data_IF_092879775985
#
_entry.id   IF_092879775985
#
_cell.length_a   1.000
_cell.length_b   1.000
_cell.length_c   1.000
_cell.angle_alpha   90.00
_cell.angle_beta   90.00
_cell.angle_gamma   90.00
#
_symmetry.space_group_name_H-M   'P 1'
#
loop_
_entity.id
_entity.type
_entity.pdbx_description
1 polymer ?
#
# COMPACT_ATOMS: atom_id res chain seq x y z
N UNK A 1 -1.83 13.29 11.42
CA UNK A 1 -2.70 13.02 11.69
C UNK A 1 -3.03 11.14 12.51
N UNK A 2 -2.83 11.37 13.69
CA UNK A 2 -3.22 10.28 14.93
C UNK A 2 -4.63 9.76 14.80
N UNK A 3 -4.61 8.66 14.13
CA UNK A 3 -5.80 7.49 13.60
C UNK A 3 -6.61 6.54 14.96
N UNK A 4 -5.57 6.51 15.70
CA UNK A 4 -5.83 5.32 16.28
C UNK A 4 -5.92 4.16 15.50
N UNK A 5 -5.35 3.81 14.20
CA UNK A 5 -5.67 2.44 14.03
C UNK A 5 -4.39 1.87 14.51
N UNK A 6 -5.26 0.48 14.77
CA UNK A 6 -4.11 -1.06 14.78
C UNK A 6 -3.37 -1.00 13.59
N UNK A 7 -3.98 -0.86 12.14
CA UNK A 7 -2.95 -1.50 11.18
C UNK A 7 -3.80 -0.24 10.03
N UNK A 8 -2.86 1.17 9.84
CA UNK A 8 -2.98 1.90 9.39
C UNK A 8 -2.34 1.77 7.73
N UNK A 9 -2.33 2.18 6.76
CA UNK A 9 -1.93 1.53 5.29
C UNK A 9 -2.55 2.53 4.18
N UNK A 10 -1.67 2.04 3.14
CA UNK A 10 -1.91 2.63 1.82
C UNK A 10 -1.59 3.63 1.37
N UNK A 11 -1.28 4.78 1.85
CA UNK A 11 -1.36 6.09 1.63
C UNK A 11 -0.78 6.57 0.33
N UNK A 12 -1.81 7.53 -0.06
CA UNK A 12 -2.29 7.97 -1.62
C UNK A 12 -2.25 9.30 -1.53
N UNK A 13 -1.61 10.23 -2.27
CA UNK A 13 -1.50 11.79 -2.75
C UNK A 13 -2.05 12.05 -3.49
N UNK A 14 -3.56 13.20 -3.34
CA UNK A 14 -4.37 13.63 -4.62
C UNK A 14 -3.92 15.29 -4.50
N UNK A 15 -2.90 15.49 -5.83
CA UNK A 15 -2.68 16.95 -5.63
C UNK A 15 -3.77 17.95 -5.27
N UNK A 16 -4.54 17.72 -6.51
CA UNK A 16 -6.09 18.44 -7.33
C UNK A 16 -6.48 18.42 -5.50
N UNK A 17 -6.83 17.58 -5.20
CA UNK A 17 -7.58 17.62 -3.61
C UNK A 17 -7.01 18.30 -2.59
N UNK A 18 -5.83 17.80 -2.59
CA UNK A 18 -4.92 18.73 -1.54
C UNK A 18 -5.05 17.38 -0.03
N UNK A 19 -5.49 16.13 -0.41
CA UNK A 19 -5.63 15.41 0.64
C UNK A 19 -4.76 13.94 0.12
N UNK A 20 -4.55 13.43 1.52
CA UNK A 20 -4.01 11.88 1.87
C UNK A 20 -5.17 10.87 1.79
N UNK A 21 -5.27 10.34 1.13
CA UNK A 21 -6.21 9.09 1.42
C UNK A 21 -5.10 7.77 2.05
N UNK A 22 -5.59 6.68 3.00
CA UNK A 22 -5.05 5.66 3.76
C UNK A 22 -6.45 5.03 4.34
N UNK A 23 -6.21 3.65 4.83
CA UNK A 23 -7.17 2.80 5.10
C UNK A 23 -6.52 2.60 6.39
N UNK A 24 -7.79 2.01 7.27
CA UNK A 24 -7.36 1.43 8.49
C UNK A 24 -8.51 -0.12 8.39
N UNK A 25 -7.19 -0.97 8.19
CA UNK A 25 -7.63 -2.53 7.74
C UNK A 25 -8.15 -2.99 8.64
N UNK A 26 -8.28 -3.04 9.63
CA UNK A 26 -8.98 -3.79 10.84
C UNK A 26 -10.06 -3.50 11.19
N UNK A 27 -10.37 -1.69 11.29
CA UNK A 27 -11.39 -1.39 11.92
C UNK A 27 -12.15 -0.68 10.45
N UNK A 28 -11.59 -1.41 9.69
CA UNK A 28 -12.52 -1.08 8.02
C UNK A 28 -12.87 0.34 8.11
N UNK A 29 -12.20 1.26 7.80
CA UNK A 29 -12.43 2.46 7.61
C UNK A 29 -11.41 3.37 6.43
N UNK A 30 -11.69 3.77 5.50
CA UNK A 30 -11.00 4.44 4.98
C UNK A 30 -11.04 6.07 5.43
N UNK A 31 -9.88 6.73 5.66
CA UNK A 31 -9.54 8.12 5.57
C UNK A 31 -9.33 8.94 4.52
N UNK A 32 -9.93 10.01 4.62
CA UNK A 32 -9.27 11.26 3.53
C UNK A 32 -8.80 12.40 4.73
N UNK A 33 -7.00 12.83 4.89
CA UNK A 33 -6.94 13.73 5.52
C UNK A 33 -6.59 14.90 4.47
N UNK A 34 -6.99 16.05 5.00
CA UNK A 34 -7.04 16.88 4.06
C UNK A 34 -6.00 18.11 5.38
N UNK A 35 -4.69 18.12 4.91
CA UNK A 35 -3.37 18.46 5.67
C UNK A 35 -3.81 19.86 5.80
N UNK A 36 -3.93 20.52 5.43
CA UNK A 36 -3.46 22.59 5.04
C UNK A 36 -5.34 22.54 5.91
N UNK A 37 -6.41 21.86 5.43
CA UNK A 37 -7.39 22.22 6.25
C UNK A 37 -7.68 21.99 7.67
N UNK A 38 -6.67 21.03 8.07
CA UNK A 38 -7.17 20.07 9.20
C UNK A 38 -7.96 19.22 9.60
N UNK A 39 -9.04 18.99 8.42
CA UNK A 39 -10.20 18.09 8.13
C UNK A 39 -9.71 16.72 7.55
N UNK A 40 -10.63 15.73 8.52
CA UNK A 40 -10.55 14.36 7.98
C UNK A 40 -12.19 14.07 7.98
N UNK A 41 -11.97 13.37 6.87
CA UNK A 41 -13.22 12.44 6.19
C UNK A 41 -13.20 11.00 6.31
N UNK A 42 -14.09 10.08 6.81
CA UNK A 42 -14.13 8.95 7.26
C UNK A 42 -15.02 8.35 6.60
N UNK A 43 -14.95 7.08 6.05
CA UNK A 43 -15.81 6.25 5.29
C UNK A 43 -15.74 4.49 5.89
N UNK A 44 -16.95 3.76 6.39
CA UNK A 44 -16.76 2.48 6.47
C UNK A 44 -16.79 1.93 5.41
N UNK A 45 -15.96 0.45 4.95
CA UNK A 45 -16.06 0.09 4.41
C UNK A 45 -16.85 -1.78 4.38
N UNK A 46 -16.64 -2.17 3.41
CA UNK A 46 -17.41 -4.15 3.34
C UNK A 46 -16.36 -4.98 3.85
N UNK A 47 -16.27 -4.88 5.55
CA UNK A 47 -15.01 -5.80 5.81
C UNK A 47 -13.51 -5.04 5.95
N UNK A 48 -12.89 -5.50 6.52
CA UNK A 48 -11.55 -5.45 6.37
C UNK A 48 -10.94 -5.16 4.33
N UNK A 49 -10.58 -3.39 4.78
CA UNK A 49 -10.10 -3.38 3.36
C UNK A 49 -8.25 -2.97 3.21
N UNK A 50 -8.26 -3.47 2.20
CA UNK A 50 -6.61 -4.07 1.96
C UNK A 50 -6.04 -2.64 1.27
N UNK A 51 -6.63 -2.12 0.32
CA UNK A 51 -5.98 -0.83 -0.29
C UNK A 51 -7.52 0.04 -1.00
N UNK A 52 -6.79 1.63 -0.94
CA UNK A 52 -7.93 2.26 -1.70
C UNK A 52 -7.34 3.49 -2.39
N UNK A 53 -7.55 3.47 -3.92
CA UNK A 53 -7.12 4.16 -4.83
C UNK A 53 -8.39 5.46 -5.59
N UNK A 54 -7.65 6.22 -5.64
CA UNK A 54 -8.65 7.54 -5.92
C UNK A 54 -9.26 7.02 -7.78
N UNK A 55 -10.56 7.13 -7.91
CA UNK A 55 -10.79 7.22 -9.63
C UNK A 55 -11.65 8.69 -9.41
N UNK A 56 -10.72 9.49 -10.25
CA UNK A 56 -10.46 10.98 -10.31
C UNK A 56 -10.71 12.00 -9.01
N UNK A 57 -11.92 12.97 -9.24
CA UNK A 57 -11.38 13.44 -7.99
C UNK A 57 -13.06 13.21 -7.38
N UNK A 58 -13.90 12.58 -7.67
CA UNK A 58 -15.22 12.40 -6.98
C UNK A 58 -15.12 11.05 -6.51
N UNK A 59 -14.66 10.06 -6.87
CA UNK A 59 -14.54 8.57 -6.30
C UNK A 59 -13.15 8.20 -5.64
N UNK A 60 -13.57 7.24 -4.99
CA UNK A 60 -12.28 6.43 -4.53
C UNK A 60 -12.89 4.57 -4.97
N UNK A 61 -11.99 3.90 -5.62
CA UNK A 61 -12.02 2.52 -5.56
C UNK A 61 -11.57 1.89 -4.65
N UNK A 62 -11.86 1.16 -3.37
CA UNK A 62 -11.77 0.36 -2.43
C UNK A 62 -11.78 -1.53 -2.79
N UNK A 63 -10.43 -2.25 -2.40
CA UNK A 63 -10.62 -3.45 -2.03
C UNK A 63 -10.50 -3.82 -0.69
N UNK A 64 -11.54 -4.61 -0.28
CA UNK A 64 -12.23 -5.42 0.94
C UNK A 64 -12.79 -6.58 0.66
N UNK A 65 -12.11 -6.91 2.05
CA UNK A 65 -12.51 -8.70 1.84
C UNK A 65 -14.34 -9.14 1.31
N UNK A 66 -14.96 -7.97 1.14
CA UNK A 66 -16.14 -8.31 0.54
C UNK A 66 -15.71 -8.39 -0.91
N UNK A 67 -15.30 -7.64 -1.26
CA UNK A 67 -14.69 -7.09 -2.94
C UNK A 67 -14.44 -5.89 -3.07
N UNK A 68 -14.26 -5.73 -4.62
CA UNK A 68 -14.07 -4.00 -4.71
C UNK A 68 -15.07 -3.48 -5.22
N UNK A 69 -15.01 -2.07 -4.72
CA UNK A 69 -16.29 -1.28 -4.74
C UNK A 69 -15.61 -0.07 -4.97
N UNK A 70 -16.53 0.88 -5.81
CA UNK A 70 -16.24 2.45 -5.72
C UNK A 70 -17.45 3.02 -5.02
N UNK A 71 -16.72 4.20 -4.42
CA UNK A 71 -17.49 4.91 -3.65
C UNK A 71 -17.37 6.20 -3.64
N UNK A 72 -18.44 6.95 -3.85
CA UNK A 72 -18.62 8.83 -3.80
C UNK A 72 -18.16 9.48 -2.86
N UNK A 73 -17.14 10.16 -3.06
CA UNK A 73 -16.59 10.91 -1.62
C UNK A 73 -17.59 11.95 -1.39
N UNK A 74 -19.00 12.36 -1.85
CA UNK A 74 -19.18 13.67 -1.65
C UNK A 74 -20.41 13.25 -1.01
N UNK A 75 -21.27 12.07 -1.61
CA UNK A 75 -22.47 11.50 -1.20
C UNK A 75 -22.09 9.92 -0.09
N UNK A 76 -21.09 9.34 -0.10
CA UNK A 76 -20.61 8.40 0.46
C UNK A 76 -21.66 6.77 0.02
N UNK A 77 -22.14 7.07 -1.22
CA UNK A 77 -22.91 6.04 -1.80
C UNK A 77 -21.67 4.90 -2.66
N UNK A 78 -22.63 3.86 -2.09
CA UNK A 78 -21.09 2.72 -2.95
C UNK A 78 -21.50 1.81 -4.10
N UNK A 79 -21.03 1.01 -4.76
CA UNK A 79 -21.38 0.17 -5.86
C UNK A 79 -20.38 -0.41 -6.25
N UNK A 80 -21.21 -2.32 -5.72
CA UNK A 80 -20.22 -3.14 -6.12
C UNK A 80 -19.87 -3.21 -7.10
N UNK A 81 -18.63 -3.37 -7.60
CA UNK A 81 -17.88 -3.70 -9.15
C UNK A 81 -17.87 -5.16 -9.40
N UNK A 82 -17.05 -6.01 -8.95
CA UNK A 82 -16.40 -7.41 -8.70
C UNK A 82 -15.65 -7.90 -7.36
N UNK A 83 -15.52 -9.19 -7.32
CA UNK A 83 -14.41 -9.75 -6.62
C UNK A 83 -13.78 -11.01 -7.15
N UNK A 84 -12.95 -11.01 -6.69
CA UNK A 84 -11.36 -11.97 -7.57
C UNK A 84 -11.45 -13.48 -6.80
N UNK A 85 -11.29 -13.31 -5.54
CA UNK A 85 -10.82 -13.97 -4.40
C UNK A 85 -11.57 -15.03 -3.91
N UNK A 86 -11.93 -16.29 -4.34
CA UNK A 86 -12.49 -17.27 -3.99
C UNK A 86 -12.40 -18.29 -2.53
N UNK A 87 -11.44 -17.88 -2.44
CA UNK A 87 -10.85 -18.65 -1.08
C UNK A 87 -11.65 -17.67 -0.06
N UNK A 88 -12.20 -17.71 1.12
CA UNK A 88 -12.45 -17.03 2.17
C UNK A 88 -11.18 -16.66 3.42
N UNK A 89 -10.52 -17.94 3.06
CA UNK A 89 -9.24 -17.42 3.73
C UNK A 89 -7.63 -16.45 3.39
N UNK A 90 -8.49 -15.70 2.36
CA UNK A 90 -7.61 -14.84 0.99
C UNK A 90 -8.20 -13.79 1.41
N UNK A 91 -7.99 -12.75 1.99
CA UNK A 91 -8.34 -11.61 1.98
C UNK A 91 -7.24 -10.32 0.83
N UNK A 92 -8.13 -9.17 0.29
CA UNK A 92 -7.01 -8.29 -0.54
C UNK A 92 -6.12 -7.79 0.72
N UNK A 93 -5.23 -7.46 0.21
CA UNK A 93 -3.69 -6.31 0.91
C UNK A 93 -3.13 -5.08 0.40
N UNK A 94 -2.46 -4.93 0.02
CA UNK A 94 -1.86 -4.03 -0.87
C UNK A 94 -2.77 -3.88 -2.21
N UNK A 95 -2.23 -2.84 -2.84
CA UNK A 95 -2.63 -2.49 -4.54
C UNK A 95 -2.43 -0.84 -5.01
N UNK A 96 -2.30 -0.62 -6.16
CA UNK A 96 -2.18 0.61 -6.97
C UNK A 96 -2.60 0.24 -7.72
N UNK A 97 -2.75 1.58 -8.76
CA UNK A 97 -2.99 1.44 -10.16
C UNK A 97 -1.58 1.80 -11.09
N UNK A 98 -1.58 1.20 -12.46
CA UNK A 98 -0.17 1.14 -12.97
C UNK A 98 -0.56 2.30 -13.79
N UNK A 99 0.70 2.88 -14.56
CA UNK A 99 0.66 3.77 -15.48
C UNK A 99 -0.49 4.16 -16.59
N UNK A 100 -0.83 2.68 -17.04
CA UNK A 100 -2.37 2.72 -18.03
C UNK A 100 -3.76 2.71 -17.22
N UNK A 101 -3.43 3.13 -15.87
CA UNK A 101 -5.04 2.84 -15.02
C UNK A 101 -5.58 1.74 -14.69
N UNK A 102 -4.31 0.45 -14.84
CA UNK A 102 -5.18 -0.62 -14.38
C UNK A 102 -4.93 -0.96 -12.64
N UNK A 103 -5.84 -1.16 -12.11
CA UNK A 103 -5.59 -1.83 -10.42
C UNK A 103 -4.83 -3.22 -10.68
N UNK A 104 -3.80 -2.81 -10.00
CA UNK A 104 -2.98 -4.19 -9.55
C UNK A 104 -3.37 -4.34 -7.70
N UNK A 105 -3.68 -6.28 -7.28
CA UNK A 105 -4.67 -5.92 -6.55
C UNK A 105 -3.68 -7.20 -5.89
N UNK A 106 -3.03 -7.11 -4.94
CA UNK A 106 -2.26 -8.06 -3.80
C UNK A 106 -3.52 -8.49 -2.96
N UNK A 107 -3.09 -10.28 -2.21
CA UNK A 107 -3.48 -10.18 -1.56
C UNK A 107 -2.93 -11.23 -0.14
N UNK A 108 -3.25 -11.48 0.73
CA UNK A 108 -2.64 -12.22 2.00
C UNK A 108 -3.86 -13.29 2.44
N UNK A 109 -3.30 -14.04 3.28
CA UNK A 109 -3.81 -14.62 4.55
C UNK A 109 -4.98 -13.76 5.38
N UNK A 110 -6.21 -14.36 5.01
CA UNK A 110 -7.21 -13.82 6.25
C UNK A 110 -6.93 -14.30 7.17
N UNK A 111 -6.98 -13.84 8.71
CA UNK A 111 -6.58 -14.23 10.11
C UNK A 111 -5.51 -15.37 10.27
N UNK A 112 -5.08 -16.06 9.01
CA UNK A 112 -4.28 -16.61 9.08
C UNK A 112 -3.33 -16.68 7.81
N UNK A 113 -1.86 -16.57 8.29
CA UNK A 113 -0.38 -16.68 7.76
C UNK A 113 -0.61 -17.86 6.68
N UNK A 114 -0.16 -17.75 4.90
CA UNK A 114 -0.62 -18.16 3.67
C UNK A 114 0.32 -18.54 3.10
N UNK A 115 1.49 -19.39 3.26
CA UNK A 115 2.53 -19.20 2.91
C UNK A 115 2.47 -20.00 1.34
N UNK A 116 2.93 -18.64 0.15
CA UNK A 116 2.95 -19.13 -1.23
C UNK A 116 1.29 -19.61 -1.79
N UNK A 117 0.37 -19.00 -0.74
CA UNK A 117 -0.61 -19.05 -1.16
C UNK A 117 -1.67 -17.83 -1.78
N UNK A 118 -1.21 -16.67 -1.94
CA UNK A 118 -1.65 -15.69 -2.18
C UNK A 118 -1.17 -15.41 -3.69
N UNK A 119 -1.41 -14.09 -4.04
CA UNK A 119 -1.63 -13.45 -5.39
C UNK A 119 -1.75 -11.85 -5.77
N UNK A 120 -0.76 -11.34 -6.52
CA UNK A 120 -1.07 -10.40 -7.14
C UNK A 120 -1.39 -10.39 -8.48
N UNK A 121 -2.80 -9.52 -8.61
CA UNK A 121 -3.67 -10.01 -9.29
C UNK A 121 -3.30 -8.43 -10.69
N UNK A 122 -3.89 -8.15 -11.68
CA UNK A 122 -4.31 -7.08 -12.61
C UNK A 122 -5.86 -7.03 -12.73
N UNK A 123 -6.24 -5.77 -13.02
CA UNK A 123 -7.97 -5.73 -13.58
C UNK A 123 -7.61 -4.69 -14.38
N UNK A 124 -7.54 -4.44 -15.61
CA UNK A 124 -8.19 -3.60 -16.40
C UNK A 124 -9.58 -3.23 -16.46
N UNK A 125 -10.37 -3.53 -15.97
CA UNK A 125 -11.97 -2.41 -15.88
C UNK A 125 -13.14 -3.38 -16.53
N UNK A 126 -12.60 -4.73 -17.23
CA UNK A 126 -13.14 -5.84 -17.78
C UNK A 126 -12.68 -6.92 -17.42
N UNK A 127 -11.40 -7.43 -17.43
CA UNK A 127 -10.80 -8.62 -17.22
C UNK A 127 -10.00 -8.69 -15.97
N UNK A 128 -9.48 -9.90 -15.49
CA UNK A 128 -8.56 -9.83 -14.46
C UNK A 128 -7.17 -10.90 -14.98
N UNK A 129 -6.17 -10.92 -14.92
CA UNK A 129 -5.15 -11.64 -15.15
C UNK A 129 -4.23 -11.99 -13.51
N UNK A 130 -3.98 -13.18 -13.44
CA UNK A 130 -2.37 -13.49 -12.55
C UNK A 130 -1.53 -12.80 -12.85
N UNK A 131 -1.13 -11.68 -12.25
CA UNK A 131 0.66 -11.19 -12.73
C UNK A 131 1.38 -11.64 -12.12
N UNK A 132 1.66 -12.23 -10.61
CA UNK A 132 2.32 -12.94 -9.67
C UNK A 132 1.62 -14.14 -8.69
N UNK A 133 1.78 -15.51 -9.09
CA UNK A 133 1.32 -16.34 -7.90
C UNK A 133 2.24 -16.80 -7.08
N UNK A 134 1.90 -17.74 -6.24
CA UNK A 134 3.25 -18.10 -5.07
C UNK A 134 3.18 -16.92 -4.25
N UNK A 135 2.49 -15.78 -4.12
CA UNK A 135 2.93 -15.03 -3.28
C UNK A 135 2.60 -15.31 -1.43
N UNK A 136 2.89 -14.81 -0.41
CA UNK A 136 2.93 -14.98 0.99
C UNK A 136 1.67 -13.83 1.11
N UNK A 137 2.51 -12.18 1.52
CA UNK A 137 1.99 -11.19 1.68
C UNK A 137 2.02 -10.30 0.57
N UNK A 138 1.38 -9.93 -0.40
CA UNK A 138 1.38 -9.18 -1.46
C UNK A 138 1.19 -7.30 -0.67
N UNK A 139 2.87 -7.12 -0.67
CA UNK A 139 2.71 -5.81 -0.33
C UNK A 139 3.44 -4.83 -1.38
N UNK A 140 4.31 -3.80 -1.13
CA UNK A 140 4.75 -2.43 -1.77
C UNK A 140 4.49 -2.93 -2.76
N UNK A 141 4.00 -1.83 -3.80
CA UNK A 141 4.00 -1.58 -5.75
C UNK A 141 4.34 -0.91 -6.28
N UNK A 142 5.47 -1.02 -7.12
CA UNK A 142 6.11 0.39 -7.66
C UNK A 142 6.36 0.86 -8.69
N UNK A 143 6.11 1.69 -9.93
CA UNK A 143 6.80 1.07 -11.23
C UNK A 143 7.57 2.89 -11.94
N UNK A 144 8.84 2.19 -12.59
CA UNK A 144 9.81 3.36 -13.17
C UNK A 144 10.12 3.32 -14.30
N UNK A 145 9.28 3.78 -15.69
CA UNK A 145 9.83 3.50 -16.79
C UNK A 145 9.19 1.90 -17.07
N UNK A 146 9.70 1.01 -17.37
CA UNK A 146 9.36 -0.11 -18.45
C UNK A 146 9.36 -1.40 -17.06
N UNK A 147 9.39 -0.99 -15.48
CA UNK A 147 9.58 -1.91 -14.47
C UNK A 147 8.57 -1.47 -13.51
N UNK A 148 7.74 -3.25 -13.27
CA UNK A 148 7.37 -3.02 -11.46
C UNK A 148 8.03 -3.40 -10.82
N UNK A 149 7.87 -2.48 -9.70
CA UNK A 149 8.80 -3.10 -8.30
C UNK A 149 7.78 -3.87 -7.55
N UNK A 150 8.05 -5.18 -7.08
CA UNK A 150 7.25 -5.63 -6.26
C UNK A 150 7.47 -6.14 -4.80
N UNK A 151 6.83 -6.30 -3.44
CA UNK A 151 7.27 -6.83 -2.44
C UNK A 151 6.43 -8.06 -1.97
N UNK A 152 6.89 -8.92 -1.56
CA UNK A 152 6.67 -10.27 -0.64
C UNK A 152 7.04 -10.02 -0.19
N UNK A 153 6.50 -9.93 1.49
CA UNK A 153 7.24 -9.35 2.93
C UNK A 153 8.12 -10.19 3.44
N UNK A 154 7.47 -11.65 3.17
CA UNK A 154 8.46 -12.75 3.64
C UNK A 154 9.90 -13.17 3.41
N UNK A 155 9.85 -12.78 1.69
CA UNK A 155 11.32 -13.02 1.33
C UNK A 155 12.41 -11.92 1.62
N UNK A 156 11.61 -10.99 2.33
CA UNK A 156 12.79 -9.69 2.89
C UNK A 156 13.36 -9.21 1.68
N UNK A 157 12.79 -8.95 0.39
CA UNK A 157 13.36 -8.60 -0.52
C UNK A 157 12.26 -7.36 -1.65
N UNK A 158 13.09 -6.67 -2.30
CA UNK A 158 12.23 -5.68 -3.68
C UNK A 158 12.49 -6.73 -5.14
N UNK A 159 11.51 -7.07 -5.50
CA UNK A 159 11.43 -7.85 -6.79
C UNK A 159 11.00 -6.66 -8.01
N UNK A 160 11.82 -6.48 -9.15
CA UNK A 160 12.12 -6.19 -10.34
C UNK A 160 11.46 -7.04 -11.21
N UNK A 161 10.37 -6.61 -12.20
CA UNK A 161 9.86 -7.16 -13.12
C UNK A 161 10.15 -6.46 -14.37
N UNK A 162 10.12 -6.55 -15.58
CA UNK A 162 9.79 -6.56 -16.86
C UNK A 162 7.99 -6.26 -17.07
N UNK A 163 7.85 -5.18 -17.02
CA UNK A 163 5.90 -4.89 -17.04
C UNK A 163 5.92 -3.94 -18.58
N UNK A 164 5.06 -5.28 -19.58
CA UNK A 164 4.98 -4.39 -21.10
C UNK A 164 3.44 -3.46 -21.19
N UNK A 165 3.36 -3.16 -21.96
CA UNK A 165 2.35 -2.16 -22.43
C UNK A 165 1.13 -2.97 -22.52
N UNK A 166 1.11 -4.29 -22.24
CA UNK A 166 -0.12 -5.30 -22.19
C UNK A 166 -0.46 -5.61 -20.76
N UNK A 167 0.51 -4.80 -19.72
CA UNK A 167 0.37 -5.15 -18.36
C UNK A 167 1.06 -6.54 -17.98
N UNK A 168 1.85 -7.14 -18.85
CA UNK A 168 1.77 -8.77 -18.29
C UNK A 168 3.53 -8.04 -17.26
N UNK A 169 3.77 -8.86 -16.33
CA UNK A 169 5.11 -8.87 -15.08
C UNK A 169 5.78 -9.97 -15.91
N UNK A 170 7.01 -10.10 -15.95
CA UNK A 170 8.12 -10.99 -16.02
C UNK A 170 9.55 -10.87 -14.94
N UNK A 171 9.54 -11.43 -14.31
CA UNK A 171 10.77 -11.44 -13.04
C UNK A 171 11.92 -11.24 -13.83
N UNK A 172 12.48 -10.03 -13.12
CA UNK A 172 14.05 -10.03 -13.91
C UNK A 172 14.92 -9.93 -12.76
N UNK A 173 14.96 -9.79 -11.31
CA UNK A 173 16.04 -9.98 -10.39
C UNK A 173 15.27 -9.52 -8.83
N UNK A 174 15.92 -10.09 -8.09
CA UNK A 174 15.72 -8.83 -7.03
C UNK A 174 17.06 -7.67 -6.77
N UNK A 175 16.18 -6.55 -6.98
CA UNK A 175 17.06 -5.70 -6.54
C UNK A 175 17.28 -5.23 -4.94
N UNK A 176 16.83 -5.03 -3.82
CA UNK A 176 16.86 -5.35 -2.90
C UNK A 176 16.90 -5.89 -1.68
N UNK A 177 17.71 -6.06 -0.64
CA UNK A 177 17.56 -7.29 0.47
C UNK A 177 17.55 -6.40 1.70
N UNK A 178 16.42 -6.59 2.72
CA UNK A 178 16.80 -5.94 3.52
C UNK A 178 17.08 -6.39 4.69
N UNK A 179 18.52 -5.89 5.25
CA UNK A 179 19.10 -6.05 6.06
C UNK A 179 18.97 -5.79 7.65
N UNK A 180 19.04 -6.48 8.23
CA UNK A 180 18.84 -6.14 9.54
C UNK A 180 17.39 -6.17 10.14
N UNK A 181 16.83 -5.53 11.40
CA UNK A 181 15.36 -5.66 12.07
C UNK A 181 14.53 -5.12 11.08
N UNK A 182 13.27 -5.43 11.02
CA UNK A 182 12.30 -5.38 10.61
C UNK A 182 12.09 -6.10 8.86
N UNK A 183 11.08 -6.02 8.39
CA UNK A 183 10.85 -6.61 7.04
C UNK A 183 10.16 -5.48 5.98
N UNK A 184 10.24 -5.74 4.44
CA UNK A 184 9.92 -4.56 3.57
C UNK A 184 8.20 -4.60 3.72
N UNK A 185 7.43 -3.14 3.95
CA UNK A 185 5.95 -3.41 3.74
C UNK A 185 5.37 -2.49 2.62
N UNK A 186 4.66 -1.76 2.72
CA UNK A 186 4.53 -0.61 1.58
C UNK A 186 5.75 0.32 1.30
N UNK A 187 5.69 0.35 -0.27
CA UNK A 187 6.37 1.08 -0.95
C UNK A 187 5.72 2.19 -1.93
N UNK A 188 6.59 3.78 -2.13
CA UNK A 188 6.36 4.21 -3.27
C UNK A 188 7.85 4.23 -4.31
N UNK A 189 7.95 5.18 -5.78
CA UNK A 189 8.88 5.38 -6.29
C UNK A 189 8.61 6.27 -6.93
N UNK A 190 9.96 7.10 -6.47
CA UNK A 190 10.18 8.41 -7.06
C UNK A 190 10.33 8.61 -8.72
N UNK A 191 10.56 9.72 -9.40
CA UNK A 191 10.41 10.56 -10.76
C UNK A 191 12.02 9.73 -11.23
N UNK A 192 12.72 9.97 -10.57
CA UNK A 192 14.42 9.55 -10.78
C UNK A 192 14.10 7.51 -10.45
N UNK A 193 13.13 7.17 -10.10
CA UNK A 193 13.42 5.52 -10.02
C UNK A 193 13.88 5.54 -8.69
N UNK A 194 14.05 6.57 -7.45
CA UNK A 194 14.61 5.89 -6.26
C UNK A 194 12.83 5.24 -5.63
N UNK A 195 13.60 3.82 -4.96
CA UNK A 195 12.44 3.23 -3.82
C UNK A 195 12.41 3.77 -2.56
N UNK A 196 11.22 4.42 -2.16
CA UNK A 196 11.25 4.40 -0.55
C UNK A 196 10.47 3.42 -0.01
N UNK A 197 10.61 2.70 0.78
CA UNK A 197 10.54 0.85 1.18
C UNK A 197 10.30 1.28 2.78
N UNK A 198 8.88 1.28 3.15
CA UNK A 198 8.83 1.13 4.98
C UNK A 198 8.99 -0.31 5.19
N UNK A 199 9.45 -0.10 6.51
CA UNK A 199 10.01 -1.24 7.13
C UNK A 199 9.53 -1.49 8.39
N UNK A 200 8.96 -2.59 7.91
CA UNK A 200 7.78 -3.38 9.51
C UNK A 200 8.77 -3.53 10.53
N UNK A 201 8.78 -3.30 11.87
CA UNK A 201 9.07 -3.39 12.71
C UNK A 201 10.43 -3.02 12.75
N UNK A 202 11.31 -2.18 12.12
CA UNK A 202 12.44 -1.49 11.62
C UNK A 202 12.34 0.10 12.26
N UNK A 203 11.25 0.98 12.43
CA UNK A 203 10.65 2.12 12.73
C UNK A 203 11.57 3.09 11.58
N UNK A 204 11.38 3.05 10.26
CA UNK A 204 12.04 3.21 9.55
C UNK A 204 11.32 3.42 7.97
N UNK A 205 11.83 4.76 7.52
CA UNK A 205 11.42 4.34 5.56
C UNK A 205 13.03 4.28 5.36
N UNK A 206 13.00 3.74 4.33
CA UNK A 206 14.63 3.30 3.64
C UNK A 206 14.70 3.76 1.90
N UNK A 207 15.93 4.47 1.66
CA UNK A 207 15.65 4.55 0.03
C UNK A 207 16.78 3.97 -0.56
N UNK A 208 16.29 3.97 -1.75
CA UNK A 208 17.34 2.89 -2.44
C UNK A 208 17.29 3.49 -3.93
N UNK A 209 18.61 3.80 -4.54
CA UNK A 209 18.48 4.12 -5.78
C UNK A 209 18.04 2.79 -7.17
N UNK A 210 18.09 2.98 -8.07
CA UNK A 210 17.64 2.01 -9.25
C UNK A 210 18.80 0.69 -9.48
N UNK A 211 19.87 1.15 -8.64
CA UNK A 211 20.85 -0.17 -8.82
C UNK A 211 20.14 -1.14 -7.03
N UNK A 212 19.54 -0.61 -6.70
CA UNK A 212 19.40 -1.36 -5.32
C UNK A 212 20.38 -0.65 -4.43
N UNK A 213 20.95 0.09 -4.04
CA UNK A 213 22.29 0.31 -3.27
C UNK A 213 21.16 1.36 -2.74
N UNK A 214 21.16 1.33 -1.09
CA UNK A 214 20.89 2.22 0.02
C UNK A 214 21.46 3.23 -0.17
N UNK A 215 21.00 4.46 -0.22
CA UNK A 215 21.14 5.90 0.09
C UNK A 215 20.61 6.89 0.50
N UNK A 216 19.81 6.20 1.34
CA UNK A 216 19.20 7.12 3.09
C UNK A 216 18.31 6.54 3.66
N UNK A 217 17.87 6.95 4.73
CA UNK A 217 17.17 6.72 5.83
C UNK A 217 16.37 7.97 5.76
N UNK A 218 14.66 7.19 6.67
CA UNK A 218 14.81 8.53 7.58
C UNK A 218 13.62 7.32 8.86
N UNK A 219 14.20 7.76 10.20
CA UNK A 219 13.59 7.27 11.36
C UNK A 219 11.93 7.74 12.16
N UNK A 220 11.27 7.36 11.88
CA UNK A 220 9.94 7.15 12.44
C UNK A 220 9.53 6.38 14.05
N UNK A 221 8.90 7.63 14.86
CA UNK A 221 8.98 7.32 16.42
C UNK A 221 7.60 6.46 16.55
N UNK A 222 7.83 5.03 15.63
CA UNK A 222 6.72 3.60 15.40
C UNK A 222 7.36 2.40 15.38
N UNK A 223 7.23 1.69 15.62
CA UNK A 223 7.89 0.51 15.30
C UNK A 223 7.46 0.03 14.07
N UNK A 224 6.30 -0.15 13.86
CA UNK A 224 5.65 -0.93 12.63
C UNK A 224 5.32 0.58 11.51
N UNK A 225 6.12 0.85 10.73
CA UNK A 225 5.71 1.37 9.47
C UNK A 225 5.53 0.69 8.41
N UNK A 226 4.02 0.78 8.24
CA UNK A 226 3.76 -0.18 7.13
C UNK A 226 4.20 0.59 5.90
N UNK A 227 3.34 1.94 5.47
CA UNK A 227 3.41 2.12 3.99
C UNK A 227 4.18 3.67 3.78
N UNK A 228 4.59 4.25 2.51
CA UNK A 228 5.18 5.58 2.22
C UNK A 228 4.29 6.02 1.37
N UNK A 229 3.94 7.13 1.12
CA UNK A 229 3.41 7.83 -0.73
C UNK A 229 4.71 9.45 -0.80
N UNK A 230 5.13 9.73 -1.93
CA UNK A 230 5.58 10.66 -1.78
C UNK A 230 4.36 11.84 -2.85
N UNK A 231 4.47 12.96 -2.03
CA UNK A 231 3.84 14.02 -2.45
C UNK A 231 4.75 15.49 -2.49
N UNK A 232 5.04 15.36 -3.85
CA UNK A 232 6.34 16.42 -4.33
C UNK A 232 7.33 16.33 -3.01
N UNK A 233 7.36 17.44 -2.18
CA UNK A 233 8.66 17.37 -1.19
C UNK A 233 8.97 16.76 0.10
N UNK A 234 7.39 16.26 -0.29
CA UNK A 234 6.94 15.90 1.30
C UNK A 234 6.45 14.06 1.05
N UNK A 235 7.14 13.34 2.42
CA UNK A 235 6.67 11.87 2.63
C UNK A 235 5.28 11.67 3.54
N UNK A 236 4.30 11.08 3.10
CA UNK A 236 3.44 10.75 3.97
C UNK A 236 3.57 9.39 4.21
N UNK A 237 3.45 9.25 6.06
CA UNK A 237 3.84 7.57 5.90
C UNK A 237 2.67 6.98 7.26
N UNK A 238 2.44 6.09 6.90
CA UNK A 238 1.81 4.92 7.97
C UNK A 238 2.59 4.42 8.52
N UNK A 239 1.75 4.21 9.83
CA UNK A 239 1.98 3.00 10.89
C UNK A 239 1.12 2.14 11.17
N UNK A 240 1.28 1.55 12.57
CA UNK A 240 0.29 0.08 12.82
C UNK A 240 1.13 0.14 14.35
N UNK A 241 -0.28 -0.03 15.22
CA UNK A 241 -0.10 -0.17 16.83
C UNK A 241 0.97 -1.42 17.23
N UNK A 242 1.51 -1.63 17.90
CA UNK A 242 2.33 -2.72 18.74
C UNK A 242 1.08 -3.33 18.74
N UNK A 243 1.22 -5.35 18.36
CA UNK A 243 0.53 -6.12 18.65
C UNK A 243 -0.17 -6.43 20.16
N UNK A 244 0.84 -6.37 20.62
CA UNK A 244 0.51 -5.99 22.49
C UNK A 244 0.14 -5.33 23.19
N UNK A 245 -0.34 -4.10 22.30
CA UNK A 245 -1.41 -2.63 22.84
C UNK A 245 -0.21 -1.85 23.63
N UNK A 246 1.12 -2.20 23.37
CA UNK A 246 1.98 -1.10 24.71
C UNK A 246 1.88 0.17 24.32
N UNK A 247 1.69 1.01 25.68
CA UNK A 247 1.68 2.24 25.32
C UNK A 247 3.06 3.29 25.46
N UNK A 248 3.92 2.26 24.88
CA UNK A 248 5.12 2.44 24.40
C UNK A 248 5.22 3.68 23.39
N UNK A 249 4.81 3.41 22.41
CA UNK A 249 4.47 4.39 21.11
C UNK A 249 2.64 5.01 21.15
N UNK A 250 2.99 6.04 21.62
CA UNK A 250 1.65 6.98 22.02
C UNK A 250 1.33 7.26 20.50
N UNK A 251 2.10 7.85 19.18
CA UNK A 251 1.73 7.86 18.11
C UNK A 251 2.05 6.66 16.90
N UNK A 252 2.32 5.73 17.20
CA UNK A 252 1.98 4.58 16.49
C UNK A 252 0.15 4.32 15.98
N UNK A 253 -0.59 3.77 14.75
CA UNK A 253 -1.30 3.85 14.16
C UNK A 253 -1.56 5.53 13.72
N UNK A 254 -0.78 6.24 13.01
CA UNK A 254 -0.63 7.73 12.72
C UNK A 254 -0.44 7.62 11.53
N UNK A 255 -0.64 8.45 10.74
CA UNK A 255 -0.36 9.13 9.21
C UNK A 255 0.54 10.09 9.92
N UNK A 256 2.22 10.12 9.44
CA UNK A 256 3.24 10.84 9.56
C UNK A 256 3.43 11.89 8.40
N UNK A 257 4.08 12.84 8.63
CA UNK A 257 4.73 13.96 7.64
C UNK A 257 6.10 14.05 7.58
N UNK A 258 6.71 13.93 7.00
CA UNK A 258 8.37 14.52 6.61
C UNK A 258 8.81 14.74 5.06
N UNK A 259 9.91 15.86 5.40
CA UNK A 259 10.51 16.14 3.90
C UNK A 259 10.97 14.51 3.39
N UNK A 260 10.62 14.73 1.71
CA UNK A 260 11.98 13.65 1.08
C UNK A 260 13.05 14.22 1.19
N UNK A 261 14.10 13.22 0.90
CA UNK A 261 15.55 13.08 1.43
C UNK A 261 16.11 12.64 0.22
#
# INVERSE_FOLDING_TARGET
FYAQSTLLEGPVWNKELGCVLCVSIEQERIFLVFPKEQVVKTFKTRGQVGFAVFDGNEHIIYAAYQGVFRLNISTGDEVFLYHLISDPTIRYNDGKRDPKGRLLLGTTGYKRFKEKQCTLYSHDGNSSKILVSGTSISNGIGFYKSFLFFIDTPTRKVGRYIYDEEGNATFDKYIVSIEGEGVPDGMDVDTEGNLYVAIWGGSRVEKYNQAGEKIGEIRIPALNVTSVCIAGEKLYITTAMHDDGSESEPMAGGLFVADKF
#
